data_IF_448922466281
#
_entry.id   IF_448922466281
#
_cell.length_a   1.000
_cell.length_b   1.000
_cell.length_c   1.000
_cell.angle_alpha   90.00
_cell.angle_beta   90.00
_cell.angle_gamma   90.00
#
_symmetry.space_group_name_H-M   'P 1'
#
loop_
_entity.id
_entity.type
_entity.pdbx_description
1 polymer ?
#
# COMPACT_ATOMS: atom_id res chain seq x y z
N UNK A 1 10.66 -11.07 40.99
CA UNK A 1 9.55 -10.24 40.82
C UNK A 1 9.65 -10.11 39.30
N UNK A 2 10.64 -10.12 38.69
CA UNK A 2 11.18 -9.84 36.98
C UNK A 2 10.14 -11.08 36.37
N UNK A 3 10.09 -12.70 37.32
CA UNK A 3 9.38 -13.52 36.19
C UNK A 3 8.00 -13.25 36.02
N UNK A 4 7.49 -12.38 36.95
CA UNK A 4 5.77 -11.98 36.80
C UNK A 4 5.77 -10.84 35.69
N UNK A 5 6.51 -10.10 35.67
CA UNK A 5 6.05 -9.23 34.58
C UNK A 5 6.49 -9.60 32.83
N UNK A 6 7.73 -10.45 33.49
CA UNK A 6 8.00 -11.75 31.74
C UNK A 6 6.39 -12.38 31.36
N UNK A 7 5.64 -13.09 32.32
CA UNK A 7 4.82 -14.16 32.50
C UNK A 7 3.58 -13.57 32.00
N UNK A 8 3.48 -12.08 32.02
CA UNK A 8 2.10 -10.96 31.64
C UNK A 8 2.56 -10.28 30.36
N UNK A 9 3.88 -10.41 29.84
CA UNK A 9 3.95 -10.33 28.63
C UNK A 9 3.73 -11.52 27.69
N UNK A 10 3.91 -12.77 28.17
CA UNK A 10 3.59 -13.82 27.10
C UNK A 10 2.01 -13.82 26.99
N UNK A 11 1.15 -13.33 27.88
CA UNK A 11 -0.37 -13.26 27.46
C UNK A 11 -0.65 -12.17 26.61
N UNK A 12 -0.05 -11.07 26.02
CA UNK A 12 -0.26 -10.34 25.49
C UNK A 12 0.35 -10.45 24.33
N UNK A 13 0.90 -11.64 23.63
CA UNK A 13 1.44 -12.08 22.41
C UNK A 13 0.52 -12.35 21.84
N UNK A 14 0.48 -11.35 20.52
CA UNK A 14 -0.28 -11.65 19.32
C UNK A 14 0.59 -11.86 18.31
N UNK A 15 0.62 -13.24 17.74
CA UNK A 15 1.00 -13.92 16.69
C UNK A 15 0.59 -13.39 15.42
N UNK A 16 1.60 -12.80 14.72
CA UNK A 16 1.34 -12.47 12.89
C UNK A 16 1.96 -13.37 12.05
N UNK A 17 1.21 -13.51 11.38
CA UNK A 17 1.28 -14.90 10.04
C UNK A 17 2.18 -14.01 8.47
N UNK A 18 3.42 -14.22 8.53
CA UNK A 18 3.89 -13.45 7.57
C UNK A 18 3.13 -14.11 6.34
N UNK A 19 2.70 -12.93 5.41
CA UNK A 19 1.73 -12.87 4.30
C UNK A 19 2.51 -13.09 3.08
N UNK A 20 2.09 -13.94 1.65
CA UNK A 20 2.81 -13.67 0.67
C UNK A 20 1.68 -13.57 -0.15
N UNK A 21 2.14 -12.42 -1.07
CA UNK A 21 1.01 -11.79 -1.86
C UNK A 21 2.19 -12.35 -3.60
N UNK A 22 1.07 -12.76 -4.61
CA UNK A 22 1.90 -12.92 -5.65
C UNK A 22 0.79 -11.90 -6.83
N UNK A 23 2.20 -10.91 -7.59
CA UNK A 23 1.23 -10.07 -8.50
C UNK A 23 1.45 -10.23 -9.62
N UNK A 24 0.67 -10.21 -11.21
CA UNK A 24 1.12 -10.66 -12.16
C UNK A 24 0.86 -9.00 -12.99
N UNK A 25 1.68 -8.89 -13.99
CA UNK A 25 1.71 -7.72 -14.55
C UNK A 25 2.41 -8.13 -16.09
N UNK A 26 1.32 -7.67 -17.22
CA UNK A 26 2.05 -7.48 -18.45
C UNK A 26 3.04 -6.45 -18.72
N UNK A 27 4.49 -6.42 -18.88
CA UNK A 27 4.83 -5.61 -19.17
C UNK A 27 5.22 -4.38 -20.17
N UNK A 28 3.99 -4.56 -21.16
CA UNK A 28 3.00 -3.98 -22.26
C UNK A 28 2.62 -2.65 -21.30
N UNK A 29 1.53 -3.14 -20.51
CA UNK A 29 1.11 -1.90 -19.04
C UNK A 29 2.29 -1.17 -18.63
N UNK A 30 3.22 -1.44 -18.13
CA UNK A 30 4.42 -0.82 -17.76
C UNK A 30 5.18 0.05 -18.48
N UNK A 31 5.12 0.48 -19.49
CA UNK A 31 5.89 1.03 -20.43
C UNK A 31 5.32 2.31 -21.25
N UNK A 32 5.52 3.42 -21.20
CA UNK A 32 5.41 4.28 -21.61
C UNK A 32 4.86 4.23 -23.05
N UNK A 33 3.61 4.74 -23.68
CA UNK A 33 2.86 4.60 -25.34
C UNK A 33 4.48 4.77 -26.36
N UNK A 34 5.45 5.57 -26.13
CA UNK A 34 6.40 5.95 -26.54
C UNK A 34 7.55 5.24 -26.99
N UNK A 35 7.78 4.17 -25.67
CA UNK A 35 8.78 3.36 -26.01
C UNK A 35 8.03 1.89 -26.71
N UNK A 36 6.27 1.51 -25.99
CA UNK A 36 5.89 0.39 -26.55
C UNK A 36 6.09 0.43 -27.53
N UNK A 37 6.14 1.06 -28.73
CA UNK A 37 5.44 1.61 -29.77
C UNK A 37 7.02 1.15 -30.82
N UNK A 38 8.25 1.58 -30.09
CA UNK A 38 9.61 1.16 -30.31
C UNK A 38 10.15 -0.13 -30.34
N UNK A 39 9.56 -0.74 -29.04
CA UNK A 39 9.63 -2.20 -28.59
C UNK A 39 9.43 -3.33 -29.78
N UNK A 40 10.08 -3.61 -30.39
CA UNK A 40 9.88 -4.84 -30.63
C UNK A 40 9.79 -6.12 -30.00
N UNK A 41 8.24 -6.07 -29.86
CA UNK A 41 7.66 -7.51 -29.08
C UNK A 41 7.53 -8.73 -30.17
N UNK A 42 8.92 -9.31 -29.70
CA UNK A 42 8.89 -10.96 -30.21
C UNK A 42 7.68 -11.57 -29.47
N UNK A 43 7.11 -12.26 -29.91
CA UNK A 43 5.62 -13.53 -29.65
C UNK A 43 5.98 -14.23 -28.56
N UNK A 44 7.05 -13.96 -27.53
CA UNK A 44 7.13 -14.17 -26.59
C UNK A 44 6.39 -13.83 -24.97
N UNK A 45 6.05 -14.62 -23.78
CA UNK A 45 4.89 -14.05 -23.24
C UNK A 45 5.91 -13.03 -22.16
N UNK A 46 5.09 -11.96 -22.45
CA UNK A 46 5.54 -10.49 -21.62
C UNK A 46 4.81 -10.15 -20.17
N UNK A 47 4.40 -11.74 -19.66
CA UNK A 47 4.05 -11.33 -18.24
C UNK A 47 5.01 -11.98 -16.99
N UNK A 48 5.12 -10.80 -16.21
CA UNK A 48 6.22 -10.98 -14.91
C UNK A 48 5.31 -11.46 -14.07
N UNK A 49 6.12 -11.98 -12.98
CA UNK A 49 5.34 -12.46 -11.91
C UNK A 49 5.84 -12.25 -10.59
N UNK A 50 5.78 -11.17 -9.91
CA UNK A 50 6.62 -11.28 -9.02
C UNK A 50 5.27 -11.40 -7.24
N UNK A 51 6.84 -12.22 -6.53
CA UNK A 51 5.89 -12.28 -5.24
C UNK A 51 6.57 -12.08 -4.58
N UNK A 52 6.05 -11.34 -2.92
CA UNK A 52 6.57 -11.00 -2.20
C UNK A 52 6.11 -11.59 -0.85
N UNK A 53 7.30 -11.77 -0.22
CA UNK A 53 7.01 -12.19 1.50
C UNK A 53 6.89 -11.30 2.03
N UNK A 54 6.29 -11.14 3.99
CA UNK A 54 6.18 -9.67 4.43
C UNK A 54 5.31 -9.53 5.55
N UNK A 55 5.76 -9.30 6.55
CA UNK A 55 4.73 -9.18 7.72
C UNK A 55 4.15 -8.51 7.61
N UNK A 56 2.04 -8.62 7.27
CA UNK A 56 1.33 -7.55 6.90
C UNK A 56 0.87 -6.30 8.21
N UNK A 57 2.08 -5.78 8.62
CA UNK A 57 2.54 -4.54 9.24
C UNK A 57 2.47 -3.09 8.39
N UNK A 58 1.92 -2.04 8.87
CA UNK A 58 2.56 -1.02 8.18
C UNK A 58 2.45 -0.23 9.46
N UNK A 59 3.27 0.81 9.37
CA UNK A 59 2.73 2.27 10.57
C UNK A 59 1.49 3.08 10.27
N UNK A 60 0.47 3.08 10.51
CA UNK A 60 -0.55 3.54 10.61
C UNK A 60 -1.07 5.37 11.16
N UNK A 61 0.57 5.89 11.48
CA UNK A 61 0.53 7.14 12.04
C UNK A 61 0.07 8.19 10.60
N UNK A 62 0.12 7.79 9.71
CA UNK A 62 0.15 8.26 8.54
C UNK A 62 -0.76 7.75 7.65
N UNK A 63 -1.84 8.11 6.99
CA UNK A 63 -2.38 7.43 5.91
C UNK A 63 -2.83 8.24 4.77
N UNK A 64 -2.92 7.64 3.14
CA UNK A 64 -3.17 8.43 2.15
C UNK A 64 -4.37 8.51 2.00
N UNK A 65 -5.48 9.57 1.52
CA UNK A 65 -6.76 10.20 1.24
C UNK A 65 -7.17 8.66 0.83
N UNK A 66 -6.73 7.68 -0.10
CA UNK A 66 -7.13 6.63 -0.86
C UNK A 66 -7.50 5.54 0.39
N UNK A 67 -6.88 5.65 1.51
CA UNK A 67 -6.53 4.35 2.58
C UNK A 67 -7.18 4.92 3.77
N UNK A 68 -8.08 6.16 4.26
CA UNK A 68 -8.22 7.01 4.94
C UNK A 68 -10.06 6.63 4.79
N UNK A 69 -10.88 6.36 3.18
CA UNK A 69 -11.81 6.34 2.86
C UNK A 69 -12.96 5.25 3.68
N UNK A 70 -13.81 6.31 4.25
CA UNK A 70 -14.67 5.20 4.97
C UNK A 70 -14.50 4.72 6.75
N UNK A 71 -12.98 5.19 7.24
CA UNK A 71 -12.67 5.66 8.43
C UNK A 71 -13.33 6.79 9.10
N UNK A 72 -14.29 6.50 10.67
CA UNK A 72 -13.87 7.47 11.43
C UNK A 72 -13.02 7.53 12.04
N UNK A 73 -12.23 9.21 12.24
CA UNK A 73 -10.53 9.25 12.95
C UNK A 73 -11.26 10.71 13.61
N UNK A 74 -11.29 10.59 15.07
CA UNK A 74 -11.39 11.54 15.91
C UNK A 74 -10.79 12.81 15.97
N UNK A 75 -9.46 13.05 15.75
CA UNK A 75 -8.19 13.41 15.37
C UNK A 75 -7.39 13.81 14.28
N UNK A 76 -7.17 14.26 13.91
CA UNK A 76 -6.46 14.29 12.42
C UNK A 76 -6.09 15.40 11.93
N UNK A 77 -4.69 15.31 11.19
CA UNK A 77 -4.04 16.54 10.59
C UNK A 77 -4.02 16.38 9.44
N UNK A 78 -4.43 17.00 8.21
CA UNK A 78 -4.44 16.80 6.91
C UNK A 78 -3.89 17.89 6.41
N UNK A 79 -2.80 17.05 5.29
CA UNK A 79 -2.01 17.85 4.18
C UNK A 79 -2.49 17.73 3.14
N UNK A 80 -2.94 19.30 2.60
CA UNK A 80 -3.74 19.00 1.32
C UNK A 80 -2.28 19.75 0.20
N UNK A 81 -1.15 19.50 0.51
CA UNK A 81 -0.21 19.56 -0.74
C UNK A 81 -0.43 19.01 -1.89
N UNK A 82 -1.19 19.07 -2.76
CA UNK A 82 -1.76 18.38 -4.07
C UNK A 82 -0.47 18.29 -5.12
N UNK A 83 -0.19 17.51 -5.57
CA UNK A 83 1.05 17.99 -7.17
C UNK A 83 0.38 18.70 -8.08
N UNK A 84 1.10 19.15 -8.93
CA UNK A 84 0.57 20.40 -9.74
C UNK A 84 -0.08 19.19 -11.08
N UNK A 85 -1.49 19.82 -11.38
CA UNK A 85 -1.66 19.50 -12.56
C UNK A 85 -3.65 19.38 -12.14
N UNK A 86 -4.26 18.53 -12.76
CA UNK A 86 -5.92 18.12 -12.54
C UNK A 86 -5.67 17.92 -11.16
N UNK A 87 -6.70 18.25 -10.18
CA UNK A 87 -7.14 17.86 -8.98
C UNK A 87 -8.10 16.82 -8.67
N UNK A 88 -8.45 15.12 -8.33
CA UNK A 88 -9.33 15.09 -8.53
C UNK A 88 -10.53 15.23 -6.66
N UNK A 89 -11.57 15.72 -6.78
CA UNK A 89 -12.17 15.91 -6.20
C UNK A 89 -12.37 15.10 -4.69
N UNK A 90 -12.33 13.96 -4.61
CA UNK A 90 -12.57 12.94 -4.25
C UNK A 90 -10.89 13.02 -3.18
N UNK A 91 -9.47 13.34 -3.50
CA UNK A 91 -8.68 13.83 -3.01
C UNK A 91 -8.92 15.13 -1.67
N UNK A 92 -9.68 16.04 -1.89
CA UNK A 92 -9.90 17.01 -0.84
C UNK A 92 -11.41 16.33 0.12
N UNK A 93 -12.29 16.08 -0.34
CA UNK A 93 -13.74 15.49 -0.01
C UNK A 93 -13.31 14.20 1.12
N UNK A 94 -12.86 13.57 0.56
CA UNK A 94 -12.82 11.97 1.60
C UNK A 94 -11.79 12.48 2.78
N UNK A 95 -10.61 13.14 2.86
CA UNK A 95 -10.40 13.84 4.05
C UNK A 95 -10.61 14.31 5.10
N UNK A 96 -11.71 15.35 4.53
CA UNK A 96 -12.32 16.42 5.39
C UNK A 96 -13.82 16.09 5.99
N UNK A 97 -14.62 15.18 5.18
CA UNK A 97 -15.38 14.56 4.73
C UNK A 97 -15.96 13.74 6.76
#
# INVERSE_FOLDING_TARGET
KLDSELAELQAKIIPITISEQTFLFDVKELLAENVAKAAKFNKKTTKISIKRKALPLIPAYSMTTHKSQGQTLGKIIIDLVMPPGPVEVASVYVPLS
#
